data_IF_914450416832
#
_entry.id   IF_914450416832
#
_cell.length_a   1.000
_cell.length_b   1.000
_cell.length_c   1.000
_cell.angle_alpha   90.00
_cell.angle_beta   90.00
_cell.angle_gamma   90.00
#
_symmetry.space_group_name_H-M   'P 1'
#
loop_
_entity.id
_entity.type
_entity.pdbx_description
1 polymer ?
#
# COMPACT_ATOMS: atom_id res chain seq x y z
N UNK A 1 -22.83 -8.38 -17.64
CA UNK A 1 -21.94 -6.99 -16.92
C UNK A 1 -21.35 -7.02 -15.62
N UNK A 2 -21.36 -7.84 -14.88
CA UNK A 2 -20.45 -8.41 -13.38
C UNK A 2 -19.36 -8.56 -13.95
N UNK A 3 -18.56 -9.19 -14.88
CA UNK A 3 -17.03 -9.54 -15.33
C UNK A 3 -16.56 -8.39 -15.80
N UNK A 4 -16.94 -7.19 -16.18
CA UNK A 4 -16.50 -5.80 -17.00
C UNK A 4 -16.39 -4.89 -15.24
N UNK A 5 -17.57 -5.15 -14.87
CA UNK A 5 -17.87 -4.31 -13.37
C UNK A 5 -16.25 -4.76 -12.22
N UNK A 6 -16.21 -5.60 -12.12
CA UNK A 6 -14.82 -7.06 -11.09
C UNK A 6 -13.90 -6.18 -11.31
N UNK A 7 -13.41 -6.53 -13.24
CA UNK A 7 -12.36 -6.30 -13.74
C UNK A 7 -12.08 -4.88 -13.58
N UNK A 8 -12.73 -3.91 -13.55
CA UNK A 8 -12.53 -2.42 -13.67
C UNK A 8 -12.15 -2.04 -11.85
N UNK A 9 -13.19 -2.56 -11.74
CA UNK A 9 -12.56 -2.51 -9.94
C UNK A 9 -11.70 -3.12 -9.62
N UNK A 10 -11.09 -4.01 -9.51
CA UNK A 10 -9.63 -4.89 -10.26
C UNK A 10 -8.64 -3.59 -10.32
N UNK A 11 -8.89 -3.32 -11.80
CA UNK A 11 -7.73 -2.39 -12.57
C UNK A 11 -7.74 -1.05 -11.31
N UNK A 12 -8.95 -0.27 -11.11
CA UNK A 12 -8.13 0.73 -10.31
C UNK A 12 -8.13 0.31 -8.66
N UNK A 13 -8.12 -0.86 -8.11
CA UNK A 13 -8.09 -1.36 -6.56
C UNK A 13 -6.02 -1.33 -6.60
N UNK A 14 -6.23 -2.37 -7.91
CA UNK A 14 -4.26 -2.48 -8.02
C UNK A 14 -3.99 -1.14 -8.62
N UNK A 15 -3.81 -0.51 -9.11
CA UNK A 15 -3.48 1.23 -9.69
C UNK A 15 -3.38 2.02 -7.91
N UNK A 16 -4.61 1.76 -7.03
CA UNK A 16 -5.01 2.39 -5.85
C UNK A 16 -3.41 1.60 -5.17
N UNK A 17 -3.32 0.34 -4.96
CA UNK A 17 -2.45 -0.35 -4.01
C UNK A 17 -1.37 -0.15 -4.11
N UNK A 18 -0.84 0.54 -6.22
CA UNK A 18 0.57 0.20 -6.29
C UNK A 18 1.21 2.11 -5.78
N UNK A 19 -0.20 2.73 -5.70
CA UNK A 19 0.31 4.05 -5.17
C UNK A 19 0.49 4.52 -3.82
N UNK A 20 0.02 3.30 -3.04
CA UNK A 20 0.14 3.35 -1.59
C UNK A 20 1.44 2.38 -0.96
N UNK A 21 1.54 1.66 -2.36
CA UNK A 21 2.90 0.82 -1.64
C UNK A 21 3.72 1.85 -1.87
N UNK A 22 4.03 2.54 -2.79
CA UNK A 22 5.38 3.41 -3.14
C UNK A 22 5.28 4.28 -2.28
N UNK A 23 4.59 5.21 -1.32
CA UNK A 23 3.72 6.10 -0.60
C UNK A 23 5.09 5.46 0.78
N UNK A 24 3.88 4.11 1.08
CA UNK A 24 4.41 3.02 1.95
C UNK A 24 6.01 3.02 2.44
N UNK A 25 6.30 2.67 1.20
CA UNK A 25 7.69 2.03 0.84
C UNK A 25 8.70 3.14 0.90
N UNK A 26 8.69 4.65 0.41
CA UNK A 26 8.88 6.02 1.07
C UNK A 26 8.82 5.90 2.66
N UNK A 27 8.02 6.08 3.39
CA UNK A 27 7.87 6.48 4.45
C UNK A 27 9.00 5.35 5.49
N UNK A 28 8.70 4.46 5.05
CA UNK A 28 9.92 3.61 5.57
C UNK A 28 11.13 3.72 5.61
N UNK A 29 11.59 3.83 3.95
CA UNK A 29 13.29 4.19 3.90
C UNK A 29 13.34 5.60 4.64
N UNK A 30 12.13 6.47 5.20
CA UNK A 30 12.67 7.70 5.34
C UNK A 30 12.50 7.64 6.99
N UNK A 31 11.66 6.38 7.85
CA UNK A 31 11.75 6.03 8.86
C UNK A 31 12.71 5.27 9.52
N UNK A 32 13.58 5.06 8.41
CA UNK A 32 14.34 3.86 8.53
C UNK A 32 16.09 4.59 8.37
N UNK A 33 16.21 5.25 7.74
CA UNK A 33 17.24 6.59 7.46
C UNK A 33 17.41 7.66 8.45
N UNK A 34 16.63 8.06 8.92
CA UNK A 34 16.38 8.25 10.34
C UNK A 34 17.45 8.11 10.94
N UNK A 35 18.73 8.34 11.22
CA UNK A 35 19.76 7.76 11.94
C UNK A 35 19.67 8.02 13.58
N UNK A 36 19.84 7.34 14.41
CA UNK A 36 19.73 7.65 15.84
C UNK A 36 20.50 8.86 16.22
N UNK A 37 21.55 9.72 15.39
CA UNK A 37 22.20 10.75 15.47
C UNK A 37 20.98 12.40 15.19
N UNK A 38 19.77 11.82 14.38
CA UNK A 38 18.83 13.02 14.31
C UNK A 38 17.87 13.14 15.41
N UNK A 39 17.33 11.62 15.53
CA UNK A 39 16.50 11.57 16.84
C UNK A 39 16.95 12.20 17.85
N UNK A 40 18.15 12.03 18.44
CA UNK A 40 18.71 12.47 19.78
C UNK A 40 18.98 14.11 19.60
N UNK A 41 19.17 14.87 18.47
CA UNK A 41 19.47 16.23 18.34
C UNK A 41 17.68 16.92 18.12
N UNK A 42 16.73 16.01 17.81
CA UNK A 42 15.51 16.79 17.58
C UNK A 42 14.53 16.69 18.76
N UNK A 43 15.07 15.17 19.73
CA UNK A 43 14.79 14.96 20.82
C UNK A 43 15.03 16.16 21.75
N UNK A 44 16.10 16.78 21.87
CA UNK A 44 16.88 17.84 23.07
C UNK A 44 16.73 19.20 23.10
N UNK A 45 15.89 18.91 21.20
CA UNK A 45 15.15 20.51 21.26
C UNK A 45 13.75 20.69 21.37
N UNK A 46 13.28 19.85 21.09
CA UNK A 46 11.54 19.43 21.01
C UNK A 46 11.08 19.31 22.33
N UNK A 47 11.95 19.25 23.37
CA UNK A 47 11.75 18.89 25.14
C UNK A 47 12.14 20.41 25.49
N UNK A 48 13.19 20.90 24.69
CA UNK A 48 13.42 22.50 25.17
C UNK A 48 11.91 23.51 23.98
N UNK A 49 11.37 23.05 23.32
CA UNK A 49 10.48 23.86 22.96
C UNK A 49 9.09 23.55 23.26
N UNK A 50 8.64 22.70 24.27
CA UNK A 50 7.52 22.29 24.34
C UNK A 50 6.63 21.26 23.51
N UNK A 51 7.55 21.12 22.63
CA UNK A 51 6.55 20.71 21.21
C UNK A 51 6.64 19.03 20.92
N UNK A 52 6.55 18.16 22.38
CA UNK A 52 6.06 16.95 22.43
C UNK A 52 5.10 16.29 22.30
N UNK A 53 4.98 15.90 20.78
CA UNK A 53 3.45 15.75 20.49
C UNK A 53 3.48 15.77 18.52
N UNK A 54 4.51 15.31 17.92
CA UNK A 54 4.36 15.14 16.31
C UNK A 54 4.65 14.04 16.07
N UNK A 55 3.57 12.76 15.99
CA UNK A 55 3.75 11.73 15.54
C UNK A 55 4.31 11.00 14.77
N UNK A 56 6.10 10.87 15.29
CA UNK A 56 6.58 10.27 14.11
C UNK A 56 6.01 8.86 13.51
N UNK A 57 5.88 8.72 12.27
CA UNK A 57 5.68 7.80 11.30
C UNK A 57 5.92 6.79 11.84
N UNK A 58 5.41 5.35 13.03
CA UNK A 58 6.19 4.29 13.22
C UNK A 58 5.81 3.51 12.35
N UNK A 59 7.49 2.85 11.93
CA UNK A 59 7.73 1.72 11.54
C UNK A 59 6.74 0.71 11.21
N UNK A 60 6.48 0.46 12.67
CA UNK A 60 5.96 -0.96 12.67
C UNK A 60 4.22 -0.90 11.85
N UNK A 61 3.58 0.58 12.06
CA UNK A 61 2.26 1.12 11.50
C UNK A 61 2.46 0.81 9.62
N UNK A 62 3.37 1.62 9.45
CA UNK A 62 4.02 1.14 8.07
C UNK A 62 4.38 0.42 7.29
N UNK A 63 4.86 -0.83 7.94
CA UNK A 63 5.23 -2.12 7.84
C UNK A 63 3.48 -2.84 7.68
N UNK A 64 3.20 -2.79 8.32
CA UNK A 64 1.72 -2.93 8.46
C UNK A 64 0.90 -2.53 6.80
N UNK A 65 1.14 -1.23 6.88
CA UNK A 65 0.11 -0.47 5.62
C UNK A 65 0.59 -0.64 4.57
N UNK A 66 2.10 -1.17 4.61
CA UNK A 66 2.79 -2.13 3.05
C UNK A 66 2.23 -3.49 2.91
N UNK A 67 1.72 -4.25 3.73
CA UNK A 67 1.39 -5.64 3.79
C UNK A 67 -0.21 -5.51 3.46
N UNK A 68 -0.85 -4.57 3.96
CA UNK A 68 -2.23 -4.18 3.43
C UNK A 68 -2.58 -3.95 2.34
N UNK A 69 -1.35 -3.11 1.68
CA UNK A 69 -1.30 -2.65 0.28
C UNK A 69 -1.25 -3.75 -0.67
N UNK A 70 -0.06 -4.49 -0.38
CA UNK A 70 -0.01 -5.86 -0.81
C UNK A 70 -0.96 -6.67 -1.09
N UNK A 71 -1.44 -7.39 0.08
CA UNK A 71 -2.89 -8.25 -0.13
C UNK A 71 -3.86 -7.54 -1.46
N UNK A 72 -4.20 -6.20 -0.75
CA UNK A 72 -5.18 -5.46 -1.62
C UNK A 72 -4.94 -5.48 -3.04
N UNK A 73 -3.46 -5.52 -3.75
CA UNK A 73 -2.75 -5.61 -4.99
C UNK A 73 -3.24 -7.37 -5.61
N UNK A 74 -2.77 -7.87 -4.59
CA UNK A 74 -3.10 -9.40 -4.93
C UNK A 74 -4.09 -9.43 -4.64
N UNK A 75 -5.11 -9.37 -3.87
CA UNK A 75 -6.58 -9.78 -4.51
C UNK A 75 -7.67 -8.97 -6.00
N UNK A 76 -6.69 -7.73 -6.10
CA UNK A 76 -6.85 -6.99 -7.13
C UNK A 76 -6.66 -8.00 -8.37
N UNK A 77 -5.57 -8.35 -8.37
CA UNK A 77 -4.81 -9.32 -9.47
C UNK A 77 -5.59 -10.76 -9.96
N UNK A 78 -5.76 -11.37 -8.49
CA UNK A 78 -6.84 -12.37 -8.93
C UNK A 78 -8.22 -12.59 -9.21
N UNK A 79 -9.16 -10.73 -8.86
CA UNK A 79 -10.05 -10.65 -9.65
C UNK A 79 -9.46 -10.30 -10.98
N UNK A 80 -9.22 -10.01 -12.08
CA UNK A 80 -8.40 -9.82 -12.99
C UNK A 80 -8.22 -11.28 -13.62
N UNK A 81 -7.61 -11.83 -13.05
CA UNK A 81 -6.71 -13.57 -13.40
C UNK A 81 -8.22 -14.70 -13.80
N UNK A 82 -9.07 -14.15 -12.37
CA UNK A 82 -10.58 -14.67 -12.61
C UNK A 82 -11.64 -14.57 -13.59
N UNK A 83 -11.37 -12.78 -13.69
CA UNK A 83 -12.16 -12.13 -14.90
C UNK A 83 -11.89 -12.74 -16.58
N UNK A 84 -10.64 -12.77 -16.57
CA UNK A 84 -10.03 -13.39 -17.83
C UNK A 84 -10.11 -14.88 -17.85
N UNK A 85 -10.27 -15.72 -16.79
CA UNK A 85 -10.42 -17.14 -17.13
C UNK A 85 -12.07 -17.31 -17.30
N UNK A 86 -12.74 -16.85 -16.91
CA UNK A 86 -14.34 -16.77 -17.00
C UNK A 86 -14.62 -16.06 -18.22
N UNK A 87 -13.81 -15.38 -19.01
CA UNK A 87 -14.01 -14.91 -20.37
C UNK A 87 -13.29 -15.59 -21.11
N UNK A 88 -12.12 -16.83 -20.85
CA UNK A 88 -11.65 -17.65 -21.84
C UNK A 88 -12.64 -19.01 -21.97
N UNK A 89 -13.23 -19.26 -20.48
CA UNK A 89 -14.04 -20.70 -20.30
C UNK A 89 -15.40 -20.22 -21.21
N UNK A 90 -15.96 -19.01 -21.49
CA UNK A 90 -17.03 -18.47 -22.27
C UNK A 90 -17.00 -18.53 -23.46
N UNK A 91 -15.48 -17.98 -23.99
CA UNK A 91 -15.33 -17.72 -25.01
C UNK A 91 -15.09 -19.66 -25.95
N UNK A 92 -14.68 -20.25 -24.93
CA UNK A 92 -14.08 -21.87 -25.44
C UNK A 92 -15.63 -22.84 -25.50
N UNK A 93 -17.12 -22.62 -24.50
CA UNK A 93 -18.26 -22.70 -25.09
C UNK A 93 -19.15 -22.57 -25.93
N UNK A 94 -18.42 -21.36 -26.44
CA UNK A 94 -18.73 -21.20 -27.95
C UNK A 94 -18.50 -21.09 -29.18
N UNK A 95 -17.36 -22.29 -29.04
CA UNK A 95 -16.32 -22.56 -30.53
C UNK A 95 -16.98 -23.92 -30.69
#
# INVERSE_FOLDING_TARGET
MEVQSAFNSGLQGFANANQRLNETATNIVDATTVTEQERNASEDQAIQAGLAGEPEPNLTEEVVNLRVAEFQARASAEVIQTADETLGTLLDVTA
#
